data_IF_857200327105
#
_entry.id   IF_857200327105
#
_cell.length_a   1.000
_cell.length_b   1.000
_cell.length_c   1.000
_cell.angle_alpha   90.00
_cell.angle_beta   90.00
_cell.angle_gamma   90.00
#
_symmetry.space_group_name_H-M   'P 1'
#
loop_
_entity.id
_entity.type
_entity.pdbx_description
1 polymer ?
#
# COMPACT_ATOMS: atom_id res chain seq x y z
N UNK A 1 8.58 -2.03 11.65
CA UNK A 1 8.38 -0.81 12.11
C UNK A 1 8.56 -0.14 13.12
N UNK A 2 8.95 1.37 13.55
CA UNK A 2 9.58 1.83 13.94
C UNK A 2 8.93 3.49 14.72
N UNK A 3 8.30 3.54 15.81
CA UNK A 3 7.95 4.01 16.80
C UNK A 3 8.83 5.06 18.12
N UNK A 4 8.80 6.65 17.34
CA UNK A 4 10.21 7.22 17.87
C UNK A 4 9.36 7.96 19.05
N UNK A 5 8.11 8.00 19.37
CA UNK A 5 8.19 8.52 20.61
C UNK A 5 7.89 7.58 21.78
N UNK A 6 7.82 6.54 21.39
CA UNK A 6 8.13 5.17 22.76
C UNK A 6 9.47 4.08 22.48
N UNK A 7 10.26 4.66 21.29
CA UNK A 7 11.62 4.27 20.96
C UNK A 7 11.89 2.65 21.24
N UNK A 8 10.63 2.40 20.49
CA UNK A 8 10.52 0.73 19.95
C UNK A 8 10.83 0.75 18.50
N UNK A 9 11.31 -0.24 18.05
CA UNK A 9 11.61 -0.75 16.70
C UNK A 9 11.22 -2.19 16.88
N UNK A 10 10.43 -2.60 16.34
CA UNK A 10 9.66 -3.95 15.67
C UNK A 10 10.40 -4.60 13.94
N UNK A 11 11.03 -5.53 14.64
CA UNK A 11 11.45 -6.38 13.39
C UNK A 11 10.06 -7.50 12.86
N UNK A 12 10.09 -7.35 11.60
CA UNK A 12 8.82 -8.90 10.92
C UNK A 12 9.89 -9.20 10.09
N UNK A 13 9.80 -10.54 10.01
CA UNK A 13 9.96 -11.29 8.45
C UNK A 13 9.53 -10.92 7.27
N UNK A 14 10.40 -10.60 6.63
CA UNK A 14 9.62 -11.00 5.20
C UNK A 14 9.20 -12.34 4.73
N UNK A 15 9.61 -13.20 5.43
CA UNK A 15 9.47 -14.54 4.94
C UNK A 15 8.03 -15.19 4.73
N UNK A 16 7.03 -16.08 3.71
CA UNK A 16 6.35 -16.14 3.71
C UNK A 16 4.74 -16.82 4.83
N UNK A 17 5.59 -17.51 5.17
CA UNK A 17 4.98 -18.25 6.44
C UNK A 17 4.17 -17.60 7.42
N UNK A 18 4.11 -16.71 7.83
CA UNK A 18 3.63 -15.79 8.68
C UNK A 18 2.02 -15.11 8.48
N UNK A 19 1.12 -16.39 9.02
CA UNK A 19 -0.19 -15.33 9.07
C UNK A 19 -0.89 -14.56 9.59
N UNK A 20 -1.31 -13.69 9.77
CA UNK A 20 -1.79 -12.16 10.43
C UNK A 20 -2.24 -10.81 9.54
N UNK A 21 -3.19 -10.66 10.53
CA UNK A 21 -4.16 -9.17 9.94
C UNK A 21 -3.13 -7.88 8.95
N UNK A 22 -1.71 -7.76 9.89
CA UNK A 22 -0.75 -6.69 9.14
C UNK A 22 -0.51 -7.69 8.28
N UNK A 23 0.17 -8.64 8.22
CA UNK A 23 0.28 -9.12 6.86
C UNK A 23 -0.67 -8.95 5.72
N UNK A 24 -2.20 -9.42 6.02
CA UNK A 24 -2.94 -8.59 5.14
C UNK A 24 -2.92 -7.24 4.62
N UNK A 25 -2.82 -6.44 5.49
CA UNK A 25 -2.75 -4.61 5.36
C UNK A 25 -1.06 -4.79 4.33
N UNK A 26 -0.42 -4.90 5.11
CA UNK A 26 1.50 -4.76 4.42
C UNK A 26 1.01 -5.47 3.00
N UNK A 27 0.12 -6.61 3.01
CA UNK A 27 0.00 -7.19 1.54
C UNK A 27 -1.23 -6.59 0.78
N UNK A 28 -1.85 -5.47 1.08
CA UNK A 28 -2.58 -4.51 0.35
C UNK A 28 -2.02 -3.36 0.00
N UNK A 29 -0.68 -3.01 0.86
CA UNK A 29 0.19 -1.89 0.77
C UNK A 29 1.44 -2.08 -0.21
N UNK A 30 2.29 -3.30 0.10
CA UNK A 30 2.97 -4.57 -0.91
C UNK A 30 2.47 -5.01 -1.41
N UNK A 31 1.36 -5.35 -2.02
CA UNK A 31 0.19 -5.43 -2.56
C UNK A 31 0.74 -4.33 -3.96
N UNK A 32 1.44 -2.84 -3.57
CA UNK A 32 2.15 -2.26 -4.12
C UNK A 32 1.66 -2.33 -6.21
N UNK A 33 0.75 -1.46 -6.55
CA UNK A 33 0.34 -1.36 -7.92
C UNK A 33 0.95 -2.41 -8.92
N UNK A 34 -0.05 -3.48 -9.16
CA UNK A 34 0.38 -4.50 -10.06
C UNK A 34 0.99 -4.67 -10.72
N UNK A 35 2.46 -4.73 -10.91
CA UNK A 35 3.50 -4.57 -12.26
C UNK A 35 3.18 -5.11 -13.45
N UNK A 36 1.98 -5.65 -14.09
CA UNK A 36 1.42 -5.80 -14.75
C UNK A 36 -0.24 -6.26 -15.01
N UNK A 37 -1.14 -5.94 -16.09
CA UNK A 37 -2.25 -5.90 -16.18
C UNK A 37 -2.78 -7.43 -16.08
N UNK A 38 -2.14 -8.46 -16.26
CA UNK A 38 -2.32 -9.52 -15.94
C UNK A 38 -2.55 -10.19 -14.01
N UNK A 39 -1.47 -9.16 -13.75
CA UNK A 39 -1.20 -9.77 -11.54
C UNK A 39 -2.54 -8.30 -11.49
N UNK A 40 -2.84 -7.35 -12.35
CA UNK A 40 -4.14 -6.62 -11.59
C UNK A 40 -5.27 -7.68 -11.60
N UNK A 41 -5.59 -7.68 -12.68
CA UNK A 41 -6.71 -9.03 -13.24
C UNK A 41 -7.24 -10.34 -12.51
N UNK A 42 -5.90 -11.04 -11.80
CA UNK A 42 -6.13 -12.05 -11.00
C UNK A 42 -6.29 -11.57 -9.81
N UNK A 43 -5.63 -10.34 -9.37
CA UNK A 43 -5.85 -10.14 -7.70
C UNK A 43 -7.62 -9.23 -7.75
N UNK A 44 -7.84 -8.22 -8.69
CA UNK A 44 -8.95 -7.25 -8.80
C UNK A 44 -9.69 -7.51 -9.85
N UNK A 45 -11.11 -7.20 -9.62
CA UNK A 45 -11.70 -6.66 -10.99
C UNK A 45 -12.07 -5.25 -11.17
N UNK A 46 -11.50 -4.86 -11.89
CA UNK A 46 -12.32 -3.37 -12.60
C UNK A 46 -13.78 -3.06 -12.29
N UNK A 47 -14.39 -2.47 -11.57
CA UNK A 47 -15.51 -1.49 -11.08
C UNK A 47 -16.03 -0.62 -12.71
N UNK A 48 -15.05 -0.15 -12.34
CA UNK A 48 -15.23 1.00 -13.16
C UNK A 48 -14.07 2.54 -14.03
N UNK A 49 -14.14 2.40 -14.85
CA UNK A 49 -13.40 3.20 -15.49
C UNK A 49 -13.66 4.57 -15.92
N UNK A 50 -13.11 5.89 -15.30
CA UNK A 50 -13.43 7.34 -15.22
C UNK A 50 -12.74 8.59 -15.91
N UNK A 51 -12.49 9.04 -17.01
CA UNK A 51 -11.52 10.18 -17.28
C UNK A 51 -12.32 11.17 -17.18
N UNK A 52 -11.73 12.45 -16.37
CA UNK A 52 -12.21 13.70 -16.05
C UNK A 52 -10.85 14.44 -16.15
N UNK A 53 -11.14 15.75 -16.46
CA UNK A 53 -9.80 16.95 -16.60
C UNK A 53 -8.59 16.50 -16.08
N UNK A 54 -8.45 15.49 -17.19
CA UNK A 54 -6.54 15.07 -17.45
C UNK A 54 -6.30 13.92 -16.41
N UNK A 55 -7.30 13.34 -15.78
CA UNK A 55 -6.74 12.63 -14.78
C UNK A 55 -8.07 11.27 -15.34
N UNK A 56 -7.32 9.79 -14.54
CA UNK A 56 -8.09 8.76 -14.99
C UNK A 56 -7.97 8.40 -13.69
N UNK A 57 -9.17 8.14 -13.41
CA UNK A 57 -9.77 7.22 -11.84
C UNK A 57 -10.67 5.89 -12.44
N UNK A 58 -9.49 4.66 -11.76
CA UNK A 58 -10.03 3.25 -11.98
C UNK A 58 -10.37 2.66 -10.53
N UNK A 59 -11.55 2.40 -10.17
CA UNK A 59 -12.34 1.54 -9.46
C UNK A 59 -11.90 0.20 -9.26
N UNK A 60 -11.19 -0.29 -8.55
CA UNK A 60 -11.18 -1.72 -8.35
C UNK A 60 -11.51 -2.60 -6.94
N UNK A 61 -12.36 -3.53 -7.68
CA UNK A 61 -12.86 -4.58 -6.16
C UNK A 61 -11.81 -5.91 -5.99
N UNK A 62 -11.16 -6.34 -4.70
CA UNK A 62 -10.54 -7.05 -4.49
C UNK A 62 -11.43 -8.76 -5.17
N UNK A 63 -10.41 -9.50 -5.79
CA UNK A 63 -11.27 -11.31 -6.29
C UNK A 63 -11.35 -11.59 -4.75
N UNK A 64 -10.77 -11.55 -3.92
CA UNK A 64 -10.20 -12.62 -2.61
C UNK A 64 -11.44 -12.18 -1.42
N UNK A 65 -12.41 -13.30 -1.53
CA UNK A 65 -13.48 -12.72 -0.76
C UNK A 65 -12.64 -12.38 0.84
N UNK A 66 -11.96 -12.91 1.78
CA UNK A 66 -11.89 -12.16 2.86
C UNK A 66 -11.10 -10.87 2.81
N UNK A 67 -10.16 -10.50 1.64
CA UNK A 67 -9.78 -9.12 1.26
C UNK A 67 -11.28 -8.25 1.28
N UNK A 68 -11.78 -8.42 0.25
CA UNK A 68 -13.29 -7.97 -0.07
C UNK A 68 -14.20 -7.89 1.35
N UNK A 69 -14.54 -8.66 2.45
CA UNK A 69 -14.58 -8.31 3.96
C UNK A 69 -13.94 -7.25 4.58
N UNK A 70 -13.00 -6.75 4.25
CA UNK A 70 -11.73 -5.64 4.93
C UNK A 70 -11.89 -4.52 4.15
N UNK A 71 -11.58 -4.69 2.69
CA UNK A 71 -11.62 -3.64 1.97
C UNK A 71 -12.69 -3.90 0.71
N UNK A 72 -13.70 -3.77 0.65
CA UNK A 72 -14.71 -3.89 -0.43
C UNK A 72 -14.15 -3.02 -1.84
N UNK A 73 -13.21 -2.07 -1.71
CA UNK A 73 -13.21 -1.14 -2.87
C UNK A 73 -12.28 -0.29 -2.86
N UNK A 74 -11.05 -0.25 -3.76
CA UNK A 74 -10.08 0.92 -3.73
C UNK A 74 -9.96 1.71 -5.29
N UNK A 75 -9.38 2.72 -5.00
CA UNK A 75 -9.93 3.82 -6.32
C UNK A 75 -8.26 4.17 -6.93
N UNK A 76 -7.97 4.11 -7.93
CA UNK A 76 -6.56 4.90 -7.88
C UNK A 76 -7.11 5.84 -9.30
N UNK A 77 -6.35 7.09 -8.88
CA UNK A 77 -6.15 8.01 -9.69
C UNK A 77 -5.01 8.06 -10.34
N UNK A 78 -4.36 8.31 -11.09
CA UNK A 78 -3.47 9.36 -12.31
C UNK A 78 -3.55 10.06 -13.35
N UNK A 79 -2.90 10.66 -13.84
CA UNK A 79 -2.69 11.73 -14.51
C UNK A 79 -2.43 11.39 -16.12
N UNK A 80 -3.45 11.83 -16.82
CA UNK A 80 -3.58 10.72 -18.60
C UNK A 80 -2.50 11.51 -18.94
N UNK A 81 -1.62 12.46 -18.91
CA UNK A 81 -0.53 13.41 -19.71
C UNK A 81 0.72 12.37 -19.20
N UNK A 82 1.03 11.91 -18.29
CA UNK A 82 2.18 11.32 -17.93
C UNK A 82 1.77 10.45 -16.72
N UNK A 83 0.78 9.79 -16.67
CA UNK A 83 0.71 8.53 -16.07
C UNK A 83 0.95 8.63 -14.36
N UNK A 84 1.14 9.38 -13.67
CA UNK A 84 1.95 9.84 -12.51
C UNK A 84 0.80 9.43 -11.84
N UNK A 85 0.95 8.82 -10.48
CA UNK A 85 -0.44 8.39 -9.74
C UNK A 85 -0.49 9.87 -8.96
N UNK A 86 -2.00 10.16 -8.86
CA UNK A 86 -2.79 11.41 -7.71
C UNK A 86 -3.07 11.15 -6.87
N UNK A 87 -3.75 10.31 -6.84
CA UNK A 87 -4.43 9.42 -5.41
C UNK A 87 -4.49 7.89 -5.47
N UNK A 88 -4.35 7.37 -4.00
CA UNK A 88 -5.18 6.32 -4.14
C UNK A 88 -6.95 5.95 -3.07
N UNK A 89 -7.78 5.49 -2.85
CA UNK A 89 -8.94 5.69 -2.11
C UNK A 89 -8.89 4.18 -1.14
N UNK A 90 -9.23 4.28 -0.11
CA UNK A 90 -9.35 2.76 0.28
C UNK A 90 -11.27 3.03 0.97
N UNK A 91 -11.78 2.27 0.63
CA UNK A 91 -12.92 2.29 1.79
C UNK A 91 -13.09 0.79 2.27
N UNK A 92 -13.06 1.03 3.34
CA UNK A 92 -13.04 -0.41 4.33
C UNK A 92 -14.78 -0.39 4.60
N UNK A 93 -15.04 -1.94 5.36
CA UNK A 93 -15.88 -2.72 5.24
C UNK A 93 -17.03 -1.65 6.19
N UNK A 94 -16.46 -1.13 7.48
CA UNK A 94 -17.31 -0.04 8.12
C UNK A 94 -17.98 0.93 8.14
N UNK A 95 -17.50 1.51 6.28
CA UNK A 95 -17.88 2.61 5.80
C UNK A 95 -16.73 3.68 5.18
N UNK A 96 -16.14 3.39 6.67
CA UNK A 96 -14.70 4.63 6.66
C UNK A 96 -14.37 4.56 5.02
N UNK A 97 -13.59 5.65 5.27
CA UNK A 97 -12.60 5.75 3.82
C UNK A 97 -11.38 6.83 4.20
N UNK A 98 -10.25 6.05 3.44
CA UNK A 98 -8.59 6.35 3.74
C UNK A 98 -8.74 6.91 1.99
N UNK A 99 -8.48 8.11 1.64
CA UNK A 99 -7.75 8.78 0.69
C UNK A 99 -6.35 9.70 0.55
N UNK A 100 -5.72 9.01 0.15
CA UNK A 100 -4.09 9.61 0.05
C UNK A 100 -3.53 10.17 -1.07
N UNK A 101 -3.60 11.65 -1.10
CA UNK A 101 -2.78 12.36 -2.41
C UNK A 101 -1.44 12.72 -2.24
N UNK A 102 -1.12 12.90 -3.84
CA UNK A 102 0.11 12.57 -3.65
C UNK A 102 0.53 13.53 -4.52
N UNK A 103 1.56 14.42 -4.24
CA UNK A 103 1.88 15.70 -4.84
C UNK A 103 3.50 15.78 -4.91
N UNK A 104 4.05 16.79 -5.66
CA UNK A 104 5.38 16.62 -6.05
C UNK A 104 5.96 15.48 -6.02
N UNK A 105 5.43 14.66 -7.16
CA UNK A 105 5.92 13.36 -8.19
C UNK A 105 7.18 13.76 -8.59
N UNK A 106 8.24 13.11 -8.29
CA UNK A 106 9.41 13.03 -9.15
C UNK A 106 9.62 11.56 -9.79
N UNK A 107 9.26 11.80 -10.83
CA UNK A 107 9.72 10.13 -11.97
C UNK A 107 11.60 9.95 -11.57
N UNK A 108 11.36 8.36 -12.03
CA UNK A 108 13.14 7.69 -11.54
C UNK A 108 13.75 8.90 -10.96
N UNK A 109 13.94 8.79 -9.74
CA UNK A 109 14.90 9.83 -8.86
C UNK A 109 15.86 8.58 -8.84
N UNK A 110 16.94 9.23 -9.09
CA UNK A 110 18.17 8.46 -7.74
C UNK A 110 17.75 8.28 -6.21
N UNK A 111 17.67 6.87 -5.72
CA UNK A 111 17.36 6.87 -4.10
C UNK A 111 18.29 6.11 -3.84
N UNK A 112 19.27 6.65 -2.87
CA UNK A 112 20.34 6.17 -1.88
C UNK A 112 19.84 5.26 -1.16
N UNK A 113 20.32 3.56 -1.51
CA UNK A 113 20.10 2.34 -0.67
C UNK A 113 20.03 2.58 0.79
N UNK A 114 20.87 3.59 1.41
CA UNK A 114 20.69 3.82 2.59
C UNK A 114 19.40 4.70 3.22
N UNK A 115 18.82 5.08 2.32
CA UNK A 115 17.36 5.27 2.85
C UNK A 115 16.95 4.08 3.13
N UNK A 116 16.91 2.97 2.76
CA UNK A 116 16.33 1.67 3.44
C UNK A 116 16.94 0.93 4.31
N UNK A 117 17.95 1.36 4.97
CA UNK A 117 18.84 0.76 6.00
C UNK A 117 18.42 1.87 7.08
N UNK A 118 17.56 2.03 8.20
CA UNK A 118 17.02 3.16 8.60
C UNK A 118 17.48 3.11 10.36
N UNK A 119 18.43 4.05 10.69
CA UNK A 119 19.22 4.21 11.27
C UNK A 119 18.41 4.63 12.84
N UNK A 120 18.39 4.43 14.18
CA UNK A 120 18.23 4.83 15.09
C UNK A 120 18.97 4.40 16.50
N UNK A 121 18.94 5.92 17.15
CA UNK A 121 19.82 5.89 18.29
C UNK A 121 19.85 4.13 19.56
N UNK A 122 20.78 3.90 20.00
CA UNK A 122 20.92 2.83 20.60
C UNK A 122 19.65 2.91 22.06
N UNK A 123 19.26 3.70 22.14
CA UNK A 123 17.82 4.10 23.18
C UNK A 123 16.86 3.57 23.12
N UNK A 124 16.57 2.81 21.58
CA UNK A 124 15.18 2.47 21.25
C UNK A 124 15.37 0.90 21.25
N UNK A 125 14.77 0.27 21.63
CA UNK A 125 14.38 -1.13 22.03
C UNK A 125 14.01 -1.92 21.16
N UNK A 126 14.62 -3.09 20.34
CA UNK A 126 14.06 -3.57 19.15
C UNK A 126 13.08 -4.77 20.09
N UNK A 127 12.58 -5.36 18.89
CA UNK A 127 11.63 -6.19 19.22
C UNK A 127 11.51 -6.97 18.26
N UNK A 128 11.23 -8.45 18.44
CA UNK A 128 10.57 -9.58 17.18
C UNK A 128 9.08 -9.92 17.79
N UNK A 129 8.26 -9.31 17.60
CA UNK A 129 6.69 -9.50 17.88
C UNK A 129 6.48 -11.04 17.36
N UNK A 130 6.85 -11.78 16.31
CA UNK A 130 6.24 -12.59 15.80
C UNK A 130 7.61 -14.29 16.20
N UNK A 131 8.28 -13.85 16.92
CA UNK A 131 9.39 -15.03 17.05
C UNK A 131 8.79 -15.39 18.83
N UNK A 132 8.32 -15.82 18.77
CA UNK A 132 8.01 -16.89 19.91
C UNK A 132 9.39 -17.16 20.58
#
# INVERSE_FOLDING_TARGET
MIYPRLKVVEKYPLNSDQNGPWKDTLALLEAGFPQSQSDLEKRFKILSVTQTNGACEVTLQPRSASARRMMPQLTIAFATGNFSLRATELQFADGSMMRNEFNHATLNPKIEESLFTPKFDAEYRVVEPLKK
#
